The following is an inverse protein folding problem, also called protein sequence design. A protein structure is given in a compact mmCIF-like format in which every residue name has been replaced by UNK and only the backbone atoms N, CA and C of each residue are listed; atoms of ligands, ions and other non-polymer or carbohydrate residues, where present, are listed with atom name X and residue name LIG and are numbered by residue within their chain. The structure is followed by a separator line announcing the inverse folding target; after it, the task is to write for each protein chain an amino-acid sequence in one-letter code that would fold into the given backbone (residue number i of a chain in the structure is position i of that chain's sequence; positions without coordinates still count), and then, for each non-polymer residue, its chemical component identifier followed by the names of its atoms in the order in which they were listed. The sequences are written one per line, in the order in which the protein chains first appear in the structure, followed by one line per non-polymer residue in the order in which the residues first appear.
data_IF_890532731102
#
_entry.id   IF_890532731102
#
_cell.length_a   1.000
_cell.length_b   1.000
_cell.length_c   1.000
_cell.angle_alpha   90.00
_cell.angle_beta   90.00
_cell.angle_gamma   90.00
#
_symmetry.space_group_name_H-M   'P 1'
#
loop_
_entity.id
_entity.type
_entity.pdbx_description
1 polymer ?
#
# COMPACT_ATOMS: atom_id res chain seq x y z
N UNK A 1 -18.57 36.55 -18.76
CA UNK A 1 -18.62 36.81 -17.53
C UNK A 1 -16.95 36.52 -16.83
N UNK A 2 -15.88 37.09 -16.54
CA UNK A 2 -14.97 36.15 -16.52
C UNK A 2 -14.76 35.56 -14.71
N UNK A 3 -13.92 34.83 -15.00
CA UNK A 3 -13.79 33.75 -14.34
C UNK A 3 -12.44 34.57 -13.73
N UNK A 4 -12.28 34.96 -11.75
CA UNK A 4 -11.09 35.22 -11.57
C UNK A 4 -10.77 33.71 -10.81
N UNK A 5 -9.36 33.54 -10.91
CA UNK A 5 -8.65 31.93 -10.40
C UNK A 5 -7.57 32.53 -9.10
N UNK A 6 -8.17 33.32 -8.04
CA UNK A 6 -7.54 33.85 -6.74
C UNK A 6 -8.22 33.45 -6.10
N UNK A 7 -7.34 32.94 -4.95
CA UNK A 7 -7.60 32.26 -3.60
C UNK A 7 -8.26 31.30 -3.26
N UNK A 8 -7.80 29.67 -3.41
CA UNK A 8 -8.54 28.99 -2.31
C UNK A 8 -8.31 29.60 -1.06
N UNK A 9 -9.34 29.59 -0.19
CA UNK A 9 -8.71 30.31 1.31
C UNK A 9 -8.41 28.94 1.69
N UNK A 10 -7.28 28.88 2.71
CA UNK A 10 -6.76 28.24 3.94
C UNK A 10 -7.10 28.61 4.66
N UNK A 11 -8.46 28.04 5.33
CA UNK A 11 -8.56 28.59 6.69
C UNK A 11 -7.87 28.90 8.11
N UNK A 12 -6.94 30.00 7.78
CA UNK A 12 -6.40 30.05 9.32
C UNK A 12 -7.41 29.86 10.59
N UNK A 13 -6.84 29.11 11.64
CA UNK A 13 -7.51 29.18 12.90
C UNK A 13 -6.67 30.76 13.45
N UNK A 14 -7.32 31.92 13.27
CA UNK A 14 -7.44 33.10 14.10
C UNK A 14 -6.72 32.21 15.72
N UNK A 15 -5.45 33.22 15.88
CA UNK A 15 -5.36 32.89 17.25
C UNK A 15 -6.41 33.53 18.27
N UNK A 16 -6.77 33.24 19.49
CA UNK A 16 -7.72 33.67 20.31
C UNK A 16 -7.44 35.32 20.71
N UNK A 17 -7.99 36.37 20.39
CA UNK A 17 -7.91 37.64 20.93
C UNK A 17 -7.51 38.03 22.36
N UNK A 18 -6.17 37.92 23.07
CA UNK A 18 -6.15 38.24 24.10
C UNK A 18 -6.54 39.81 24.25
N UNK A 19 -7.41 39.31 24.87
CA UNK A 19 -7.96 40.81 25.82
C UNK A 19 -7.10 41.43 26.86
N UNK A 20 -7.14 42.32 26.22
CA UNK A 20 -6.33 43.51 27.74
C UNK A 20 -5.46 43.14 28.63
N UNK A 21 -4.12 43.11 28.30
CA UNK A 21 -3.63 43.09 29.78
C UNK A 21 -1.64 43.60 28.82
N UNK A 22 -1.21 44.89 29.59
CA UNK A 22 0.09 45.43 29.27
C UNK A 22 1.16 45.25 28.83
N UNK A 23 1.96 45.47 27.16
CA UNK A 23 3.00 44.28 27.14
C UNK A 23 3.74 45.45 27.22
N UNK A 24 5.16 44.37 27.94
CA UNK A 24 5.93 45.74 28.11
C UNK A 24 7.11 46.17 26.81
N UNK A 25 7.23 47.56 26.72
CA UNK A 25 8.02 48.06 26.25
C UNK A 25 8.86 47.25 25.68
N UNK A 26 9.16 46.88 24.08
CA UNK A 26 10.78 46.45 23.41
C UNK A 26 10.65 45.31 22.56
N UNK A 27 9.52 44.71 22.46
CA UNK A 27 9.26 43.32 21.44
C UNK A 27 8.03 43.85 20.17
N UNK A 28 8.32 44.25 19.40
CA UNK A 28 7.72 44.28 17.94
C UNK A 28 7.64 43.00 17.20
N UNK A 29 6.45 42.80 17.69
CA UNK A 29 5.61 41.61 16.68
C UNK A 29 5.88 41.51 15.57
N UNK A 30 6.84 41.46 14.85
CA UNK A 30 6.84 41.40 13.65
C UNK A 30 5.82 40.40 12.92
N UNK A 31 4.72 40.10 12.26
CA UNK A 31 3.66 39.60 11.68
C UNK A 31 4.59 39.49 10.37
N UNK A 32 4.37 37.59 10.43
CA UNK A 32 5.14 37.06 8.90
C UNK A 32 4.16 37.99 8.08
N UNK A 33 4.63 38.17 6.62
CA UNK A 33 4.19 38.71 5.62
C UNK A 33 3.12 37.31 5.66
N UNK A 34 1.68 37.71 4.94
CA UNK A 34 0.80 36.41 4.46
C UNK A 34 1.47 34.87 3.38
N UNK A 35 1.85 35.49 2.19
CA UNK A 35 2.98 34.24 1.53
C UNK A 35 3.62 33.75 2.30
N UNK A 36 4.49 34.50 3.55
CA UNK A 36 5.81 33.38 3.92
C UNK A 36 4.80 32.71 5.55
N UNK A 37 3.88 33.13 5.60
CA UNK A 37 2.94 32.96 7.03
C UNK A 37 2.14 31.44 6.10
N UNK A 38 1.66 31.53 5.18
CA UNK A 38 1.46 30.51 4.28
C UNK A 38 2.23 28.90 4.27
N UNK A 39 3.32 29.48 3.40
CA UNK A 39 4.45 28.59 3.23
C UNK A 39 5.34 28.32 4.28
N UNK A 40 5.49 28.51 5.56
CA UNK A 40 5.66 28.42 6.98
C UNK A 40 4.75 27.24 7.14
N UNK A 41 3.23 27.39 6.87
CA UNK A 41 2.21 26.84 7.38
C UNK A 41 2.18 25.40 6.76
N UNK A 42 2.65 25.25 5.34
CA UNK A 42 2.40 24.36 4.64
C UNK A 42 3.81 23.36 4.75
N UNK A 43 4.67 23.95 5.26
CA UNK A 43 6.65 23.26 4.93
C UNK A 43 6.16 22.48 6.50
N UNK A 44 5.66 23.33 7.66
CA UNK A 44 5.31 22.65 9.20
C UNK A 44 4.91 21.21 9.05
N UNK A 45 3.19 21.29 8.53
CA UNK A 45 2.41 20.45 8.45
C UNK A 45 3.08 19.04 7.32
N UNK A 46 3.79 19.21 5.95
CA UNK A 46 4.36 18.46 5.10
C UNK A 46 5.91 17.96 6.09
N UNK A 47 6.50 18.58 7.02
CA UNK A 47 7.49 18.11 7.68
C UNK A 47 7.14 16.87 9.04
N UNK A 48 5.39 17.72 9.46
CA UNK A 48 5.31 16.37 10.46
C UNK A 48 5.00 15.17 10.14
N UNK A 49 4.28 15.18 8.75
CA UNK A 49 3.93 14.14 7.81
C UNK A 49 5.19 13.00 7.61
N UNK A 50 6.29 13.56 7.14
CA UNK A 50 7.42 13.01 6.65
C UNK A 50 8.21 12.16 8.36
N UNK A 51 8.21 13.43 9.18
CA UNK A 51 8.99 12.77 10.70
C UNK A 51 8.16 11.58 11.12
N UNK A 52 6.90 11.33 11.07
CA UNK A 52 5.80 10.01 11.27
C UNK A 52 5.72 9.23 10.20
N UNK A 53 5.90 9.33 9.00
CA UNK A 53 6.09 8.76 8.04
C UNK A 53 7.15 7.66 8.09
N UNK A 54 8.49 8.24 8.40
CA UNK A 54 9.09 7.65 8.06
C UNK A 54 10.76 8.21 9.41
N UNK A 55 10.62 8.02 10.45
CA UNK A 55 11.52 9.00 11.15
C UNK A 55 12.56 8.34 11.44
N UNK A 56 13.26 7.27 11.15
CA UNK A 56 14.53 6.83 11.05
C UNK A 56 15.40 7.55 9.51
N UNK A 57 14.58 7.94 8.59
CA UNK A 57 14.85 8.52 7.03
C UNK A 57 15.57 9.47 7.20
N UNK A 58 15.82 10.25 8.51
CA UNK A 58 16.34 11.66 7.99
C UNK A 58 17.63 11.71 8.44
N UNK A 59 18.22 10.69 8.49
CA UNK A 59 19.71 10.36 8.91
C UNK A 59 20.94 10.22 7.47
N UNK A 60 20.10 10.41 6.35
CA UNK A 60 21.22 9.86 5.33
C UNK A 60 21.27 11.12 4.83
N UNK A 61 21.68 12.36 4.99
CA UNK A 61 22.34 12.96 3.79
C UNK A 61 23.83 13.24 4.13
N UNK A 62 24.29 12.06 5.00
CA UNK A 62 26.04 12.49 5.13
C UNK A 62 27.21 11.27 4.85
N UNK A 63 26.12 9.83 4.37
CA UNK A 63 26.96 9.13 3.79
C UNK A 63 26.26 8.19 2.65
N UNK A 64 26.76 8.35 1.53
CA UNK A 64 27.34 7.79 0.42
C UNK A 64 27.15 6.24 -0.19
N UNK A 65 25.84 5.70 -0.06
CA UNK A 65 25.28 4.65 -0.62
C UNK A 65 24.23 4.61 -1.52
N UNK A 66 24.22 5.13 -2.89
CA UNK A 66 23.53 4.89 -3.91
C UNK A 66 21.82 5.23 -3.82
N UNK A 67 21.29 5.93 -5.03
CA UNK A 67 19.59 6.34 -4.77
C UNK A 67 19.07 5.28 -4.83
N UNK A 68 18.66 5.36 -3.93
CA UNK A 68 17.08 4.26 -3.57
C UNK A 68 16.48 5.68 -3.12
N UNK A 69 15.93 6.94 -3.98
CA UNK A 69 15.27 8.11 -3.66
C UNK A 69 13.85 7.42 -3.48
N UNK A 70 13.49 7.53 -1.84
CA UNK A 70 12.04 6.97 -1.79
C UNK A 70 11.48 8.38 -2.57
N UNK A 71 10.25 7.56 -2.85
CA UNK A 71 9.10 8.52 -4.05
C UNK A 71 8.42 9.26 -2.87
N UNK A 72 8.72 9.74 -1.75
CA UNK A 72 8.01 10.13 -0.68
C UNK A 72 8.79 11.55 -0.93
N UNK A 73 10.55 11.55 -1.07
CA UNK A 73 11.53 12.45 -1.23
C UNK A 73 11.07 13.10 -2.55
N UNK A 74 10.92 12.23 -3.56
CA UNK A 74 10.34 12.86 -4.93
C UNK A 74 9.20 13.56 -5.23
N UNK A 75 8.04 13.05 -4.31
CA UNK A 75 6.74 13.81 -4.03
C UNK A 75 7.15 14.91 -3.63
N UNK A 76 8.05 15.21 -2.06
CA UNK A 76 8.59 16.58 -1.20
C UNK A 76 9.46 16.92 -2.37
N UNK A 77 9.80 17.27 -3.04
CA UNK A 77 10.60 17.69 -4.32
C UNK A 77 9.99 18.32 -5.28
N UNK A 78 8.70 17.99 -5.42
CA UNK A 78 7.65 18.02 -6.38
C UNK A 78 6.64 19.34 -6.05
N UNK A 79 6.75 19.08 -4.55
CA UNK A 79 5.49 20.10 -4.18
C UNK A 79 5.86 21.70 -4.46
N UNK A 80 6.95 22.30 -4.59
CA UNK A 80 7.37 23.32 -4.81
C UNK A 80 6.70 23.90 -6.15
N UNK A 81 6.59 23.00 -7.28
CA UNK A 81 6.35 23.11 -8.48
C UNK A 81 4.95 22.49 -8.67
N UNK A 82 4.32 21.86 -7.95
CA UNK A 82 2.97 21.23 -8.36
C UNK A 82 2.22 21.50 -6.95
N UNK A 83 0.87 22.31 -7.62
CA UNK A 83 0.18 22.74 -6.02
C UNK A 83 -1.07 21.15 -5.74
N UNK A 84 -1.09 20.31 -6.80
CA UNK A 84 -1.99 18.92 -6.58
C UNK A 84 -0.68 18.35 -5.42
N UNK A 85 0.51 17.83 -5.98
CA UNK A 85 0.77 17.13 -5.17
C UNK A 85 0.96 18.02 -3.87
N UNK A 86 1.89 19.76 -3.13
CA UNK A 86 1.48 20.21 -2.31
C UNK A 86 0.44 19.84 -1.20
N UNK A 87 -0.74 20.05 -2.26
CA UNK A 87 -1.82 19.53 -1.15
C UNK A 87 -2.57 18.22 -0.80
N UNK A 88 -1.75 17.08 -1.46
CA UNK A 88 -1.92 16.21 -1.04
C UNK A 88 -1.14 15.62 0.18
N UNK A 89 0.53 15.94 -0.23
CA UNK A 89 1.04 16.21 1.06
C UNK A 89 0.83 16.94 2.52
N UNK A 90 0.20 18.10 2.27
CA UNK A 90 -0.37 19.16 3.37
C UNK A 90 -1.42 18.01 3.99
N UNK A 91 -2.26 17.35 3.39
CA UNK A 91 -3.50 16.45 3.87
C UNK A 91 -3.09 15.37 4.63
N UNK A 92 -2.36 14.67 4.22
CA UNK A 92 -1.02 13.90 4.92
C UNK A 92 -0.31 14.75 6.45
N UNK A 93 -0.58 15.23 6.10
CA UNK A 93 0.57 16.33 7.05
C UNK A 93 -0.62 16.90 8.27
N UNK A 94 -1.63 17.35 7.57
CA UNK A 94 -2.71 17.75 8.88
C UNK A 94 -3.20 16.43 9.32
N UNK A 95 -3.88 15.13 8.69
CA UNK A 95 -4.05 14.02 8.97
C UNK A 95 -3.13 13.60 10.30
N UNK A 96 -1.74 13.89 10.14
CA UNK A 96 -0.80 13.24 11.11
C UNK A 96 -0.81 13.94 12.11
N UNK A 97 -1.19 15.35 12.48
CA UNK A 97 -1.44 16.91 13.17
C UNK A 97 -2.24 16.31 13.53
N UNK A 98 -3.11 15.69 13.89
CA UNK A 98 -4.71 15.70 13.87
C UNK A 98 -5.94 16.75 13.61
N UNK A 99 -5.67 17.46 12.53
CA UNK A 99 -6.13 17.96 11.99
C UNK A 99 -7.08 17.98 10.91
N UNK A 100 -7.90 16.61 11.19
CA UNK A 100 -8.93 15.81 10.56
C UNK A 100 -10.22 16.50 9.17
N UNK A 101 -10.46 17.88 10.03
CA UNK A 101 -11.34 18.93 8.62
C UNK A 101 -10.74 19.39 7.98
N UNK A 102 -9.26 20.00 8.14
CA UNK A 102 -8.60 20.50 7.21
C UNK A 102 -8.17 19.63 6.37
N UNK A 103 -7.51 18.76 6.79
CA UNK A 103 -6.70 17.41 5.86
C UNK A 103 -8.05 16.92 5.02
N UNK A 104 -8.91 16.66 4.99
CA UNK A 104 -9.71 16.26 4.28
C UNK A 104 -10.54 17.67 3.10
N UNK A 105 -10.35 18.72 3.55
CA UNK A 105 -10.66 19.94 2.54
C UNK A 105 -9.33 20.00 1.86
N UNK A 106 -7.89 19.81 2.09
CA UNK A 106 -6.44 19.93 1.27
C UNK A 106 -6.77 18.57 0.50
N UNK A 107 -7.25 17.56 0.85
CA UNK A 107 -7.64 16.36 0.38
C UNK A 107 -8.38 16.65 -1.10
N UNK A 108 -9.46 17.46 -0.92
CA UNK A 108 -10.34 17.75 -2.01
C UNK A 108 -10.00 18.41 -2.79
N UNK A 109 -9.12 19.76 -2.48
CA UNK A 109 -8.82 20.95 -3.02
C UNK A 109 -7.60 20.28 -4.13
N UNK A 110 -6.82 19.11 -3.32
CA UNK A 110 -5.71 18.26 -4.55
C UNK A 110 -6.85 17.56 -5.74
N UNK A 111 -7.94 16.57 -5.42
CA UNK A 111 -8.64 16.13 -6.21
C UNK A 111 -9.05 17.10 -7.29
N UNK A 112 -9.62 18.53 -7.03
CA UNK A 112 -9.92 19.38 -8.23
C UNK A 112 -8.97 19.52 -8.75
N UNK A 113 -7.52 19.89 -8.09
CA UNK A 113 -6.57 20.21 -9.34
C UNK A 113 -6.12 19.20 -9.56
N UNK A 114 -6.08 17.85 -9.35
CA UNK A 114 -5.77 16.42 -10.42
C UNK A 114 -6.57 17.00 -11.69
N UNK A 115 -7.93 16.98 -11.20
CA UNK A 115 -9.01 16.70 -12.03
C UNK A 115 -8.66 17.76 -13.40
N UNK A 116 -8.65 18.84 -13.08
CA UNK A 116 -8.03 20.27 -13.55
C UNK A 116 -7.10 19.78 -14.83
N UNK A 117 -5.93 18.94 -13.73
CA UNK A 117 -5.04 18.64 -14.71
C UNK A 117 -5.26 17.68 -16.18
N UNK A 118 -5.74 16.47 -15.55
CA UNK A 118 -6.15 15.60 -16.27
C UNK A 118 -6.73 16.05 -17.36
N UNK A 119 -8.04 17.44 -17.34
CA UNK A 119 -8.52 17.96 -18.11
C UNK A 119 -7.78 18.06 -19.71
N UNK A 120 -6.59 18.63 -19.49
CA UNK A 120 -5.41 19.08 -20.26
C UNK A 120 -4.24 17.76 -20.85
N UNK A 121 -4.59 17.50 -21.77
CA UNK A 121 -3.91 16.12 -22.28
C UNK A 121 -2.16 16.38 -22.19
N UNK A 122 -1.96 17.65 -22.25
CA UNK A 122 -0.61 17.87 -21.93
C UNK A 122 0.54 17.87 -20.72
N UNK A 123 -0.36 18.42 -20.04
CA UNK A 123 -0.63 18.31 -18.27
C UNK A 123 -0.57 17.16 -17.45
N UNK A 124 -1.60 15.61 -18.79
CA UNK A 124 -1.77 14.51 -17.65
C UNK A 124 -0.72 13.93 -18.06
N UNK A 125 0.13 13.96 -18.74
CA UNK A 125 1.54 13.04 -19.01
C UNK A 125 2.69 14.12 -17.78
N UNK A 126 2.28 14.69 -17.02
CA UNK A 126 3.49 15.00 -15.24
C UNK A 126 3.53 14.16 -15.35
N UNK A 127 4.61 13.56 -14.07
CA UNK A 127 4.86 13.12 -13.29
C UNK A 127 4.17 13.27 -11.92
N UNK A 128 4.04 14.79 -11.57
CA UNK A 128 3.36 15.15 -10.52
C UNK A 128 2.09 14.56 -10.17
N UNK A 129 1.23 14.01 -11.68
CA UNK A 129 0.30 13.21 -11.41
C UNK A 129 -0.09 11.80 -11.02
N UNK A 130 1.22 11.12 -10.83
CA UNK A 130 1.35 10.01 -10.30
C UNK A 130 1.96 9.86 -8.90
N UNK A 131 2.99 11.27 -8.86
CA UNK A 131 2.75 11.25 -7.46
C UNK A 131 1.89 11.75 -6.58
N UNK A 132 0.75 12.35 -6.96
CA UNK A 132 -0.57 12.88 -6.38
C UNK A 132 -1.68 11.75 -6.48
N UNK A 133 -1.36 10.89 -6.99
CA UNK A 133 -2.59 9.84 -6.96
C UNK A 133 -1.88 8.55 -5.87
N UNK A 134 -0.79 8.61 -6.37
CA UNK A 134 -0.40 7.73 -4.76
C UNK A 134 -0.21 7.84 -3.81
N UNK A 135 -0.50 9.53 -3.43
CA UNK A 135 -0.59 10.22 -2.32
C UNK A 135 -1.80 10.37 -1.65
N UNK A 136 -2.65 10.34 -2.58
CA UNK A 136 -4.06 9.90 -2.13
C UNK A 136 -4.39 9.10 -2.00
N UNK A 137 -3.81 7.79 -2.87
CA UNK A 137 -3.88 6.50 -2.23
C UNK A 137 -3.75 6.43 -1.13
N UNK A 138 -2.35 6.47 -0.21
CA UNK A 138 -1.89 7.01 0.94
C UNK A 138 -2.74 7.49 1.95
N UNK A 139 -3.46 8.29 1.73
CA UNK A 139 -4.50 8.93 2.37
C UNK A 139 -5.51 8.19 2.54
N UNK A 140 -6.35 7.31 1.83
CA UNK A 140 -6.85 6.53 1.93
C UNK A 140 -6.83 5.22 3.05
N UNK A 141 -5.47 4.82 3.12
CA UNK A 141 -4.65 4.15 3.94
C UNK A 141 -5.25 4.22 5.70
N UNK A 142 -4.41 5.52 5.69
CA UNK A 142 -4.29 6.19 7.02
C UNK A 142 -5.88 7.20 7.39
N UNK A 143 -6.70 6.94 6.69
CA UNK A 143 -7.88 8.13 6.84
C UNK A 143 -9.16 6.95 6.79
N UNK A 144 -9.04 7.25 8.18
CA UNK A 144 -10.18 5.78 9.02
C UNK A 144 -11.67 6.22 9.41
N UNK A 145 -11.93 7.12 8.78
CA UNK A 145 -13.30 7.76 9.06
C UNK A 145 -13.91 8.63 8.38
N UNK A 146 -14.40 7.49 7.29
CA UNK A 146 -15.98 7.79 6.59
C UNK A 146 -16.81 6.94 7.31
N UNK A 147 -18.22 7.88 7.19
CA UNK A 147 -19.06 7.08 8.22
C UNK A 147 -19.69 5.83 6.81
N UNK A 148 -19.34 5.97 5.83
CA UNK A 148 -19.71 4.58 5.15
C UNK A 148 -18.32 4.01 5.37
N UNK A 149 -18.48 2.41 6.13
CA UNK A 149 -17.41 1.45 5.92
C UNK A 149 -16.69 0.67 4.80
N UNK A 150 -17.98 1.29 3.72
CA UNK A 150 -17.32 0.63 2.39
C UNK A 150 -16.13 1.08 1.20
N UNK A 151 -16.89 2.76 1.84
CA UNK A 151 -16.11 3.86 1.05
C UNK A 151 -14.59 3.95 0.92
N UNK A 152 -13.61 3.75 2.39
CA UNK A 152 -12.14 4.14 1.81
C UNK A 152 -11.88 3.08 0.96
N UNK A 153 -12.14 1.81 0.94
CA UNK A 153 -11.38 0.67 0.11
C UNK A 153 -11.92 0.89 -1.29
N UNK A 154 -13.09 1.32 -1.54
CA UNK A 154 -13.38 1.97 -3.09
C UNK A 154 -12.91 3.23 -3.43
N UNK A 155 -12.43 4.18 -2.71
CA UNK A 155 -11.38 5.69 -2.78
C UNK A 155 -10.35 5.02 -3.37
N UNK A 156 -9.32 4.37 -2.79
CA UNK A 156 -7.82 3.71 -2.28
C UNK A 156 -7.92 2.85 -3.95
N UNK A 157 -8.80 1.99 -4.30
CA UNK A 157 -9.05 1.27 -5.65
C UNK A 157 -9.41 1.98 -6.33
N UNK A 158 -10.30 2.77 -6.68
CA UNK A 158 -10.23 4.13 -7.42
C UNK A 158 -8.80 5.34 -7.44
N UNK A 159 -8.29 5.90 -6.86
CA UNK A 159 -7.04 6.07 -7.19
C UNK A 159 -5.71 5.15 -7.62
N UNK A 160 -5.82 3.78 -7.26
CA UNK A 160 -4.92 3.12 -8.16
C UNK A 160 -5.57 2.39 -9.79
N UNK A 161 -6.31 2.23 -9.81
CA UNK A 161 -7.44 2.76 -11.18
C UNK A 161 -7.09 3.71 -12.10
N UNK A 162 -6.90 5.07 -11.37
CA UNK A 162 -6.55 5.90 -12.51
C UNK A 162 -5.03 6.22 -12.31
N UNK A 163 -3.98 5.95 -11.02
CA UNK A 163 -2.79 5.74 -11.08
C UNK A 163 -2.57 4.97 -12.28
N UNK A 164 -2.58 3.46 -12.28
CA UNK A 164 -2.71 2.49 -13.88
C UNK A 164 -2.87 3.20 -14.95
N UNK A 165 -4.33 3.67 -14.88
CA UNK A 165 -4.66 4.44 -16.56
C UNK A 165 -3.60 5.20 -17.04
N UNK A 166 -3.07 6.50 -15.85
CA UNK A 166 -1.62 6.86 -16.03
C UNK A 166 -0.59 6.71 -16.88
N UNK A 167 -0.24 5.60 -16.05
CA UNK A 167 0.81 4.50 -16.49
C UNK A 167 0.84 4.28 -17.97
N UNK A 168 -0.27 3.53 -18.03
CA UNK A 168 -0.91 2.75 -19.45
C UNK A 168 -0.93 3.83 -20.53
N UNK A 169 -1.57 5.24 -20.24
CA UNK A 169 -1.66 6.43 -21.41
C UNK A 169 -0.13 6.66 -21.79
N UNK A 170 0.95 6.39 -20.93
CA UNK A 170 2.49 6.20 -21.42
C UNK A 170 3.02 5.10 -22.70
N UNK A 171 3.76 5.62 -23.38
CA UNK A 171 4.89 4.04 -23.21
C UNK A 171 5.61 3.43 -22.41
N UNK A 172 6.41 2.33 -22.61
CA UNK A 172 6.92 1.67 -21.16
C UNK A 172 8.08 1.96 -21.02
N UNK A 173 8.57 3.17 -22.31
CA UNK A 173 9.83 3.78 -22.63
C UNK A 173 9.80 4.70 -22.21
N UNK A 174 8.61 5.31 -21.47
CA UNK A 174 8.98 6.44 -20.63
C UNK A 174 9.21 6.64 -19.37
N UNK A 175 9.45 5.69 -18.94
CA UNK A 175 9.52 4.83 -17.45
C UNK A 175 11.08 4.64 -17.70
N UNK A 176 11.90 4.84 -18.51
CA UNK A 176 13.10 4.18 -18.57
C UNK A 176 14.06 4.85 -16.94
N UNK A 177 13.72 5.99 -16.98
CA UNK A 177 15.14 6.66 -16.20
C UNK A 177 14.34 7.96 -14.99
N UNK A 178 15.07 8.00 -14.04
CA UNK A 178 14.40 9.47 -13.26
C UNK A 178 13.24 9.62 -12.47
N UNK A 179 12.95 10.65 -12.67
CA UNK A 179 11.44 10.71 -11.62
C UNK A 179 10.40 9.54 -12.28
N UNK A 180 9.77 9.74 -13.51
CA UNK A 180 9.06 8.90 -13.89
C UNK A 180 9.30 7.26 -13.98
N UNK A 181 10.44 6.79 -13.90
CA UNK A 181 10.94 5.38 -13.49
C UNK A 181 10.85 5.05 -11.79
N UNK A 182 11.06 5.98 -10.86
CA UNK A 182 10.86 5.76 -9.80
C UNK A 182 9.57 5.98 -9.11
N UNK A 183 8.48 6.84 -9.80
CA UNK A 183 7.14 6.70 -9.71
C UNK A 183 6.90 5.25 -9.63
N UNK A 184 7.19 4.83 -11.44
CA UNK A 184 6.50 3.71 -12.17
C UNK A 184 7.06 2.33 -10.80
N UNK A 185 8.18 2.52 -10.19
CA UNK A 185 8.78 1.37 -9.77
C UNK A 185 7.65 0.84 -8.20
N UNK A 186 7.36 2.53 -7.56
CA UNK A 186 6.81 2.26 -6.22
C UNK A 186 5.77 2.31 -6.30
N UNK A 187 4.73 2.39 -7.89
CA UNK A 187 3.31 2.77 -8.03
C UNK A 187 3.24 0.90 -8.14
N UNK A 188 3.84 -0.17 -8.23
CA UNK A 188 3.54 -1.40 -8.87
C UNK A 188 2.93 -2.05 -7.41
N UNK A 189 3.95 -1.51 -6.40
CA UNK A 189 3.33 -2.50 -5.04
C UNK A 189 2.07 -2.56 -4.68
N UNK A 190 1.70 -1.20 -4.46
CA UNK A 190 -0.15 -0.90 -4.23
C UNK A 190 -0.82 -1.60 -5.29
N UNK A 191 -0.77 -1.46 -6.95
CA UNK A 191 -1.00 -2.05 -8.29
C UNK A 191 -1.24 -3.62 -7.62
N UNK A 192 0.13 -3.92 -7.51
CA UNK A 192 0.21 -5.72 -7.43
C UNK A 192 -0.77 -5.94 -5.97
N UNK A 193 -0.83 -5.32 -4.90
CA UNK A 193 -1.94 -6.01 -4.04
C UNK A 193 -3.59 -5.52 -4.48
N UNK A 194 -3.65 -4.39 -5.26
CA UNK A 194 -5.38 -4.04 -5.55
C UNK A 194 -5.72 -5.63 -6.48
N UNK A 195 -4.53 -6.12 -7.11
CA UNK A 195 -4.61 -7.17 -8.38
C UNK A 195 -5.02 -8.30 -7.44
N UNK A 196 -4.15 -8.62 -6.36
CA UNK A 196 -4.11 -10.08 -5.83
C UNK A 196 -5.95 -9.69 -4.96
N UNK A 197 -6.16 -9.10 -4.56
CA UNK A 197 -7.65 -8.74 -3.30
C UNK A 197 -8.77 -8.60 -4.52
N UNK A 198 -8.30 -8.35 -5.69
CA UNK A 198 -9.33 -8.83 -7.22
C UNK A 198 -9.46 -10.13 -7.51
N UNK A 199 -8.35 -10.25 -7.61
CA UNK A 199 -8.16 -11.99 -8.35
C UNK A 199 -8.04 -11.81 -9.99
N UNK A 200 -7.55 -11.09 -10.28
CA UNK A 200 -7.28 -10.14 -11.61
C UNK A 200 -5.95 -10.44 -12.18
N UNK A 201 -5.99 -10.37 -13.37
CA UNK A 201 -4.60 -10.55 -14.30
C UNK A 201 -3.74 -8.71 -14.03
N UNK A 202 -2.51 -9.04 -13.94
CA UNK A 202 -1.68 -7.75 -13.42
C UNK A 202 -1.57 -7.11 -14.87
N UNK A 203 -2.12 -5.64 -15.20
CA UNK A 203 -1.72 -5.10 -16.50
C UNK A 203 -0.77 -4.87 -16.75
N UNK A 204 0.57 -4.54 -16.32
CA UNK A 204 1.54 -4.27 -16.28
C UNK A 204 2.57 -5.71 -16.20
N UNK A 205 2.03 -6.53 -15.92
CA UNK A 205 2.96 -8.07 -16.06
C UNK A 205 2.98 -8.59 -17.78
N UNK A 206 2.73 -7.87 -19.16
CA UNK A 206 3.24 -7.85 -20.31
C UNK A 206 4.67 -8.19 -20.57
N UNK A 207 5.55 -8.56 -21.12
CA UNK A 207 6.83 -8.80 -21.97
C UNK A 207 7.53 -7.37 -22.08
N UNK A 208 6.86 -6.22 -22.72
CA UNK A 208 7.31 -4.60 -22.82
C UNK A 208 7.04 -4.39 -21.15
N UNK A 209 6.19 -4.49 -20.63
CA UNK A 209 6.37 -2.97 -19.11
C UNK A 209 7.49 -4.55 -18.24
N UNK A 210 7.53 -5.99 -18.61
CA UNK A 210 8.90 -6.49 -17.62
C UNK A 210 10.14 -6.03 -18.31
N UNK A 211 9.88 -5.46 -19.28
CA UNK A 211 11.78 -5.53 -20.21
C UNK A 211 11.83 -4.17 -20.38
N UNK A 212 10.92 -2.90 -21.36
CA UNK A 212 11.37 -1.85 -21.31
C UNK A 212 11.47 -0.53 -20.31
N UNK A 213 10.97 -0.71 -19.25
CA UNK A 213 10.96 -0.07 -18.09
C UNK A 213 12.51 0.43 -17.66
N UNK A 214 13.24 -1.36 -17.79
CA UNK A 214 14.33 -1.64 -17.04
C UNK A 214 15.47 -1.76 -18.03
N UNK A 215 15.67 -1.19 -18.99
CA UNK A 215 16.73 -1.01 -19.83
C UNK A 215 17.79 -0.14 -19.29
N UNK A 216 17.87 0.96 -18.83
CA UNK A 216 18.50 1.59 -18.19
C UNK A 216 18.88 1.50 -16.80
N UNK A 217 17.86 1.41 -15.98
CA UNK A 217 18.12 0.90 -14.89
C UNK A 217 17.45 -0.28 -14.29
N UNK A 218 18.09 -1.07 -14.40
CA UNK A 218 18.40 -2.77 -13.65
C UNK A 218 17.13 -3.14 -12.90
N UNK A 219 16.37 -4.02 -12.86
CA UNK A 219 15.67 -4.41 -11.27
C UNK A 219 16.36 -4.83 -10.36
N UNK A 220 16.00 -4.59 -9.45
CA UNK A 220 16.54 -4.60 -8.20
C UNK A 220 15.98 -5.96 -7.41
N UNK A 221 16.41 -6.34 -6.61
CA UNK A 221 15.53 -7.41 -6.07
C UNK A 221 13.89 -7.71 -5.61
N UNK A 222 13.96 -6.38 -5.13
CA UNK A 222 12.26 -6.15 -4.44
C UNK A 222 11.32 -5.82 -5.53
N UNK A 223 11.96 -5.82 -7.07
CA UNK A 223 11.29 -5.62 -8.43
C UNK A 223 11.43 -7.02 -8.86
N UNK A 224 12.16 -7.65 -9.01
CA UNK A 224 12.07 -9.35 -8.72
C UNK A 224 10.93 -10.17 -8.33
N UNK A 225 11.25 -9.24 -6.83
CA UNK A 225 9.86 -10.10 -5.86
C UNK A 225 8.54 -9.83 -6.23
N UNK A 226 8.17 -8.36 -6.92
CA UNK A 226 6.95 -7.61 -7.96
C UNK A 226 6.61 -8.20 -9.25
N UNK A 227 7.73 -9.01 -9.68
CA UNK A 227 7.23 -9.81 -10.69
C UNK A 227 7.06 -11.13 -10.67
N UNK A 228 7.12 -11.97 -9.38
CA UNK A 228 6.65 -13.11 -9.30
C UNK A 228 5.55 -13.02 -8.54
N UNK A 229 5.23 -11.68 -7.73
CA UNK A 229 3.72 -11.45 -6.93
C UNK A 229 2.87 -10.72 -8.83
N UNK A 230 3.49 -10.36 -9.48
CA UNK A 230 2.30 -10.32 -10.93
C UNK A 230 2.40 -11.80 -11.49
N UNK A 231 3.29 -12.67 -11.71
CA UNK A 231 2.82 -13.61 -12.15
C UNK A 231 2.13 -14.77 -11.00
N UNK A 232 2.07 -14.74 -9.74
CA UNK A 232 0.89 -15.03 -8.93
C UNK A 232 -0.84 -14.20 -8.89
N UNK A 233 -0.74 -13.06 -9.63
CA UNK A 233 -1.92 -12.59 -10.01
C UNK A 233 -2.39 -13.39 -11.25
N UNK A 234 -1.67 -14.00 -11.89
CA UNK A 234 -1.97 -14.68 -13.37
C UNK A 234 -3.12 -15.48 -12.91
N UNK A 235 -1.54 -16.91 -11.74
CA UNK A 235 -2.34 -17.98 -11.31
C UNK A 235 -3.50 -17.83 -10.63
N UNK A 236 -4.18 -16.75 -9.87
CA UNK A 236 -5.48 -16.64 -9.28
C UNK A 236 -6.48 -16.48 -10.45
N UNK A 237 -6.05 -15.54 -10.78
CA UNK A 237 -6.89 -15.54 -12.28
C UNK A 237 -7.77 -16.62 -13.16
N UNK A 238 -6.46 -17.66 -13.43
CA UNK A 238 -6.71 -18.80 -14.02
C UNK A 238 -7.61 -19.61 -12.99
N UNK A 239 -7.27 -19.69 -12.04
CA UNK A 239 -7.86 -20.80 -11.11
C UNK A 239 -8.89 -19.93 -10.38
N UNK A 240 -9.82 -18.52 -10.89
CA UNK A 240 -11.00 -18.43 -10.80
C UNK A 240 -11.49 -18.86 -12.20
N UNK A 241 -11.03 -19.05 -13.47
CA UNK A 241 -11.25 -19.22 -14.60
C UNK A 241 -11.97 -21.13 -14.14
N UNK A 242 -11.21 -21.99 -13.57
CA UNK A 242 -11.58 -23.55 -13.63
C UNK A 242 -12.95 -23.37 -12.89
N UNK A 243 -13.44 -22.20 -11.80
CA UNK A 243 -14.61 -22.63 -11.23
C UNK A 243 -15.81 -22.60 -12.25
N UNK A 244 -15.50 -21.66 -13.09
CA UNK A 244 -17.10 -21.38 -14.60
C UNK A 244 -16.66 -22.20 -15.86
N UNK A 245 -15.39 -23.42 -15.67
CA UNK A 245 -15.18 -24.40 -17.08
C UNK A 245 -16.38 -25.74 -16.55
N UNK A 246 -17.41 -25.89 -17.39
CA UNK A 246 -18.28 -26.60 -17.23
C UNK A 246 -17.59 -28.37 -17.76
N UNK A 247 -16.73 -28.47 -19.02
CA UNK A 247 -16.07 -29.15 -19.62
C UNK A 247 -14.76 -29.57 -19.03
N UNK A 248 -15.22 -31.13 -18.26
CA UNK A 248 -14.53 -31.86 -17.64
C UNK A 248 -12.63 -31.73 -18.52
N UNK A 249 -12.36 -32.14 -19.66
CA UNK A 249 -11.37 -32.15 -20.21
C UNK A 249 -10.64 -30.76 -20.06
N UNK A 250 -11.50 -29.75 -20.61
CA UNK A 250 -10.67 -28.74 -20.27
C UNK A 250 -10.46 -28.10 -18.93
N UNK A 251 -11.47 -28.32 -17.69
CA UNK A 251 -11.22 -28.57 -16.72
C UNK A 251 -9.61 -28.85 -15.82
N UNK A 252 -9.51 -30.62 -16.44
CA UNK A 252 -8.40 -31.26 -16.19
C UNK A 252 -7.06 -30.42 -17.00
N UNK A 253 -7.29 -30.00 -17.89
CA UNK A 253 -6.00 -29.33 -18.77
C UNK A 253 -5.76 -28.27 -18.39
N UNK A 254 -6.82 -27.01 -17.56
CA UNK A 254 -6.75 -26.16 -16.91
C UNK A 254 -6.10 -26.29 -15.40
N UNK A 255 -6.34 -27.28 -14.89
CA UNK A 255 -5.86 -27.77 -13.97
C UNK A 255 -4.38 -27.76 -13.99
N UNK A 256 -3.97 -29.21 -14.60
CA UNK A 256 -2.91 -29.23 -14.74
C UNK A 256 -2.10 -28.31 -15.16
N UNK A 257 -2.17 -27.20 -15.99
CA UNK A 257 -1.44 -25.82 -16.53
C UNK A 257 -1.02 -24.84 -14.98
N UNK A 258 -2.49 -24.90 -13.76
CA UNK A 258 -2.38 -24.00 -13.05
C UNK A 258 -0.81 -24.51 -11.76
N UNK A 259 -1.36 -25.88 -11.88
CA UNK A 259 -0.34 -26.65 -11.08
C UNK A 259 0.87 -26.18 -11.46
N UNK A 260 1.50 -26.45 -12.55
CA UNK A 260 2.90 -26.39 -13.52
C UNK A 260 2.95 -24.71 -13.02
N UNK A 261 1.90 -23.92 -13.00
CA UNK A 261 2.35 -22.77 -12.81
C UNK A 261 2.69 -22.29 -11.40
N UNK A 262 2.01 -22.84 -10.71
CA UNK A 262 2.51 -22.49 -9.08
C UNK A 262 3.83 -23.61 -8.90
N UNK A 263 4.02 -24.13 -9.32
CA UNK A 263 5.62 -25.24 -9.42
C UNK A 263 6.82 -24.19 -9.92
N UNK A 264 6.57 -23.54 -11.20
CA UNK A 264 7.21 -22.58 -11.44
C UNK A 264 7.79 -21.26 -10.51
N UNK A 265 6.51 -20.84 -10.10
CA UNK A 265 6.28 -19.86 -9.22
C UNK A 265 7.05 -20.07 -7.99
N UNK A 266 7.07 -21.60 -7.27
CA UNK A 266 8.00 -21.64 -5.88
C UNK A 266 9.47 -21.98 -6.87
N UNK A 267 9.64 -22.56 -7.69
CA UNK A 267 10.87 -22.40 -8.52
C UNK A 267 11.71 -21.23 -8.20
N UNK A 268 10.73 -20.26 -8.97
CA UNK A 268 10.90 -18.51 -9.02
C UNK A 268 11.37 -17.82 -7.98
N UNK A 269 10.94 -17.95 -6.62
CA UNK A 269 10.83 -17.53 -5.42
C UNK A 269 11.81 -18.16 -4.62
N UNK A 270 12.17 -19.52 -4.51
CA UNK A 270 13.28 -20.39 -4.17
C UNK A 270 15.18 -19.37 -4.55
N UNK A 271 14.95 -19.31 -6.29
CA UNK A 271 15.92 -18.68 -6.91
C UNK A 271 15.91 -17.14 -6.14
N UNK A 272 14.87 -16.47 -6.40
CA UNK A 272 14.98 -15.06 -5.83
C UNK A 272 15.54 -14.78 -4.37
N UNK A 273 15.25 -16.28 -3.16
CA UNK A 273 15.52 -16.60 -1.80
C UNK A 273 17.13 -16.86 -2.01
N UNK A 274 17.72 -17.24 -2.95
CA UNK A 274 19.36 -17.80 -3.03
C UNK A 274 19.95 -16.70 -3.70
N UNK A 275 19.54 -15.80 -3.76
CA UNK A 275 20.18 -14.43 -4.90
C UNK A 275 20.27 -13.31 -3.59
N UNK A 276 18.86 -13.19 -3.14
CA UNK A 276 19.18 -12.26 -1.90
C UNK A 276 19.54 -12.19 -0.37
N UNK A 277 19.73 -13.88 -0.30
CA UNK A 277 20.55 -13.97 1.00
C UNK A 277 19.49 -14.43 2.10
N UNK A 278 19.70 -14.41 3.27
CA UNK A 278 19.56 -14.07 4.23
C UNK A 278 18.46 -13.59 4.61
N UNK A 279 16.84 -13.86 4.93
CA UNK A 279 15.88 -12.77 5.08
C UNK A 279 15.77 -11.93 6.58
N UNK A 280 15.15 -11.23 6.88
CA UNK A 280 15.21 -10.88 8.39
C UNK A 280 14.77 -11.43 9.39
N UNK A 281 15.90 -11.35 10.14
CA UNK A 281 15.70 -12.26 11.69
C UNK A 281 14.97 -11.08 12.12
N UNK A 282 13.64 -11.03 12.98
CA UNK A 282 12.73 -9.97 13.52
C UNK A 282 13.33 -9.89 15.36
N UNK A 283 13.83 -10.75 15.50
CA UNK A 283 14.02 -11.33 17.50
C UNK A 283 15.64 -11.75 17.07
N UNK A 284 16.46 -10.92 18.55
CA UNK A 284 18.21 -11.31 18.87
C UNK A 284 18.24 -12.66 18.66
N UNK A 285 19.19 -13.13 19.34
CA UNK A 285 19.13 -14.85 20.13
C UNK A 285 18.68 -14.89 21.57
N UNK A 286 18.19 -13.56 22.09
CA UNK A 286 17.58 -13.47 23.59
C UNK A 286 15.78 -13.61 23.26
N UNK A 287 15.25 -13.68 21.98
CA UNK A 287 14.20 -13.24 21.63
C UNK A 287 13.73 -12.03 21.68
N UNK A 288 14.41 -11.32 22.08
CA UNK A 288 14.31 -9.57 21.99
C UNK A 288 13.97 -9.00 20.28
N UNK A 289 12.53 -8.45 20.47
CA UNK A 289 12.28 -7.39 19.42
C UNK A 289 13.26 -7.01 18.45
N UNK A 290 13.92 -6.78 17.27
CA UNK A 290 14.84 -6.15 16.68
C UNK A 290 14.42 -4.57 16.11
N UNK A 291 14.36 -3.64 16.04
CA UNK A 291 14.09 -2.12 15.86
C UNK A 291 14.82 -1.94 14.33
N UNK A 292 14.12 -1.59 13.45
CA UNK A 292 14.74 -0.96 12.29
C UNK A 292 15.91 0.17 12.59
N UNK A 293 17.04 -0.28 12.08
CA UNK A 293 18.05 1.16 12.20
C UNK A 293 17.99 1.77 11.02
N UNK A 294 17.74 1.34 9.80
CA UNK A 294 17.98 2.29 8.46
C UNK A 294 16.77 2.09 7.75
N UNK A 295 16.49 2.54 6.58
CA UNK A 295 15.24 2.34 5.82
C UNK A 295 15.46 1.00 5.10
N UNK A 296 17.51 0.82 4.82
CA UNK A 296 17.33 -0.66 4.34
C UNK A 296 16.98 -1.99 5.14
N UNK A 297 16.88 -1.74 6.57
CA UNK A 297 16.48 -2.48 7.20
C UNK A 297 15.03 -3.18 7.19
N UNK A 298 14.51 -1.69 7.09
CA UNK A 298 12.56 -1.65 6.72
C UNK A 298 12.34 -2.63 4.97
N UNK A 299 12.92 -2.30 4.18
CA UNK A 299 13.24 -2.91 3.11
C UNK A 299 13.26 -4.32 2.92
N UNK A 300 14.31 -4.58 3.80
CA UNK A 300 15.04 -6.23 3.65
C UNK A 300 13.53 -7.00 4.74
N UNK A 301 12.83 -6.20 5.87
CA UNK A 301 11.58 -6.80 6.28
C UNK A 301 10.74 -7.03 5.59
N UNK A 302 10.36 -6.08 5.12
CA UNK A 302 9.29 -5.97 3.91
C UNK A 302 9.50 -7.02 2.94
N UNK A 303 10.66 -7.29 2.39
CA UNK A 303 10.60 -8.04 1.13
C UNK A 303 10.66 -9.67 1.93
N UNK A 304 10.97 -9.86 3.46
CA UNK A 304 10.16 -11.04 4.07
C UNK A 304 9.35 -11.02 4.55
N UNK A 305 8.43 -10.22 5.05
CA UNK A 305 7.13 -10.79 5.05
C UNK A 305 6.44 -11.16 3.51
N UNK A 306 6.67 -10.06 2.58
CA UNK A 306 6.47 -10.41 1.20
C UNK A 306 6.40 -11.89 0.90
N UNK A 307 7.81 -12.50 0.53
CA UNK A 307 7.83 -13.72 0.96
C UNK A 307 7.12 -15.17 1.30
N UNK A 308 7.29 -14.38 2.68
CA UNK A 308 5.84 -15.24 3.38
C UNK A 308 4.50 -14.87 2.68
N UNK A 309 4.27 -13.99 2.52
CA UNK A 309 2.74 -14.11 1.69
C UNK A 309 2.68 -14.49 0.69
N UNK A 310 3.30 -14.33 -0.27
CA UNK A 310 3.53 -15.25 -1.69
C UNK A 310 2.92 -16.79 -1.48
N UNK A 311 4.14 -17.25 -0.59
CA UNK A 311 3.70 -19.31 0.23
C UNK A 311 2.17 -18.87 0.94
N UNK A 312 1.86 -17.91 1.42
CA UNK A 312 0.44 -17.91 1.99
C UNK A 312 -0.62 -17.80 0.94
N UNK A 313 -0.71 -16.79 0.02
CA UNK A 313 -1.58 -16.96 -0.79
C UNK A 313 -1.18 -18.29 -2.12
N UNK A 314 -0.01 -18.48 -2.41
CA UNK A 314 0.22 -19.94 -3.01
C UNK A 314 -0.69 -21.50 -2.46
N UNK A 315 -0.43 -21.32 -1.44
CA UNK A 315 -1.26 -22.21 -0.29
C UNK A 315 -3.10 -22.11 -0.99
N UNK A 316 -3.46 -21.22 -0.28
CA UNK A 316 -4.71 -20.41 -0.92
C UNK A 316 -5.29 -20.56 -2.85
N UNK A 317 -4.39 -20.39 -3.14
CA UNK A 317 -4.45 -21.24 -4.67
C UNK A 317 -4.69 -22.77 -4.58
N UNK A 318 -3.82 -23.41 -4.27
CA UNK A 318 -3.81 -24.91 -4.11
C UNK A 318 -4.96 -25.59 -3.88
N UNK A 319 -5.18 -24.61 -2.21
CA UNK A 319 -6.70 -25.43 -1.34
C UNK A 319 -7.95 -25.46 -2.72
N UNK A 320 -7.56 -24.37 -3.11
CA UNK A 320 -8.64 -23.63 -4.27
C UNK A 320 -9.34 -24.20 -5.35
N UNK A 321 -7.97 -25.00 -5.85
CA UNK A 321 -8.32 -25.69 -6.92
C UNK A 321 -8.48 -27.12 -6.84
N UNK A 322 -8.61 -28.04 -5.75
CA UNK A 322 -9.09 -29.06 -5.22
C UNK A 322 -10.54 -29.70 -4.97
N UNK A 323 -10.27 -30.56 -5.06
CA UNK A 323 -12.14 -31.02 -4.69
C UNK A 323 -11.96 -32.56 -4.10
N UNK A 324 -12.22 -32.44 -2.63
CA UNK A 324 -12.87 -31.51 -2.19
C UNK A 324 -11.88 -30.61 -1.51
N UNK A 325 -12.30 -29.30 -1.30
CA UNK A 325 -11.46 -27.92 -0.71
C UNK A 325 -11.21 -28.22 0.74
N UNK A 326 -10.08 -27.92 1.64
CA UNK A 326 -9.37 -28.33 2.28
C UNK A 326 -9.11 -29.96 2.57
N UNK A 327 -9.69 -30.73 2.68
CA UNK A 327 -9.42 -32.15 2.81
C UNK A 327 -7.98 -32.65 1.63
N UNK A 328 -8.19 -32.14 1.20
CA UNK A 328 -7.48 -32.97 -0.37
C UNK A 328 -5.97 -32.08 -0.75
N UNK A 329 -5.52 -31.45 0.60
CA UNK A 329 -4.44 -30.54 0.79
C UNK A 329 -3.15 -31.78 1.14
N UNK A 330 -2.31 -31.73 0.15
CA UNK A 330 -1.04 -32.57 0.37
C UNK A 330 -0.32 -32.11 2.06
N UNK A 331 0.32 -32.93 2.82
CA UNK A 331 0.56 -32.73 3.99
C UNK A 331 1.76 -32.08 3.75
N UNK A 332 2.70 -31.56 2.59
CA UNK A 332 3.94 -30.81 2.31
C UNK A 332 3.28 -29.68 2.11
N UNK A 333 2.02 -28.93 2.02
CA UNK A 333 1.56 -27.86 1.33
C UNK A 333 1.24 -27.22 3.18
N UNK A 334 1.58 -26.44 3.96
CA UNK A 334 1.85 -26.03 5.01
C UNK A 334 1.85 -24.70 5.05
N UNK A 335 0.95 -23.48 5.25
CA UNK A 335 1.10 -22.03 5.30
C UNK A 335 1.36 -21.82 7.18
N UNK A 336 1.42 -22.60 8.17
CA UNK A 336 1.64 -22.12 9.46
C UNK A 336 3.00 -21.48 9.91
N UNK A 337 4.28 -22.22 9.32
CA UNK A 337 5.58 -21.37 9.36
C UNK A 337 5.88 -19.82 8.72
N UNK A 338 4.76 -19.36 7.36
CA UNK A 338 4.33 -18.31 6.82
C UNK A 338 4.09 -16.95 7.24
N UNK A 339 2.49 -18.00 7.95
CA UNK A 339 1.70 -17.22 8.51
C UNK A 339 2.20 -16.53 10.36
N UNK A 340 2.98 -17.59 10.99
CA UNK A 340 3.79 -17.14 12.05
C UNK A 340 5.18 -16.36 11.76
N UNK A 341 6.05 -16.47 10.62
CA UNK A 341 6.48 -15.74 9.71
C UNK A 341 5.79 -13.84 9.95
N UNK A 342 4.99 -14.21 9.06
CA UNK A 342 4.01 -12.39 8.69
C UNK A 342 3.86 -11.82 10.88
N UNK A 343 3.69 -12.88 11.55
CA UNK A 343 3.17 -12.89 12.66
C UNK A 343 4.25 -12.12 13.54
N UNK A 344 5.02 -13.18 13.66
CA UNK A 344 6.49 -12.94 14.27
C UNK A 344 7.35 -11.06 13.93
N UNK A 345 6.48 -10.89 12.79
CA UNK A 345 7.41 -9.45 11.76
C UNK A 345 6.27 -8.23 12.15
N UNK A 346 5.46 -8.58 12.44
CA UNK A 346 4.36 -7.52 13.00
C UNK A 346 4.95 -6.26 13.71
N UNK A 347 5.19 -6.62 15.18
CA UNK A 347 5.71 -6.01 15.73
C UNK A 347 6.99 -4.81 15.17
N UNK A 348 8.00 -5.07 14.63
CA UNK A 348 8.72 -5.11 14.22
C UNK A 348 7.76 -3.18 12.88
N UNK A 349 7.31 -3.41 12.26
CA UNK A 349 6.49 -2.72 11.74
C UNK A 349 5.34 -1.62 12.53
N UNK A 350 4.71 -2.37 13.45
CA UNK A 350 3.86 -1.65 14.50
C UNK A 350 5.02 -0.43 15.25
N UNK A 351 6.52 -0.82 15.55
CA UNK A 351 7.68 -0.15 15.93
C UNK A 351 7.57 1.57 15.96
N UNK A 352 7.53 2.33 16.66
CA UNK A 352 8.41 3.26 16.20
C UNK A 352 9.06 4.09 15.20
N UNK A 353 10.40 3.45 15.41
CA UNK A 353 11.52 3.81 14.27
C UNK A 353 10.65 3.17 12.82
N UNK A 354 9.62 2.34 12.87
CA UNK A 354 9.22 1.90 11.64
C UNK A 354 8.05 3.30 11.04
N UNK A 355 7.68 3.57 11.83
CA UNK A 355 6.73 5.20 11.62
C UNK A 355 5.36 4.61 10.83
N UNK A 356 4.65 5.65 10.11
CA UNK A 356 3.50 4.88 9.34
C UNK A 356 3.73 4.29 8.18
N UNK A 357 5.53 4.39 7.49
CA UNK A 357 5.33 3.25 6.76
C UNK A 357 5.91 2.05 7.06
N UNK A 358 5.82 1.58 8.05
CA UNK A 358 6.16 0.14 8.71
C UNK A 358 4.47 -0.30 8.57
N UNK A 359 3.87 0.35 8.83
CA UNK A 359 2.22 0.35 9.25
C UNK A 359 1.49 -0.11 8.03
N UNK A 360 1.97 0.85 6.63
CA UNK A 360 1.45 0.84 5.01
C UNK A 360 2.11 -0.51 4.61
N UNK A 361 3.63 -0.90 4.42
CA UNK A 361 4.33 -2.50 4.61
C UNK A 361 3.68 -3.32 4.68
N UNK A 362 3.61 -3.43 6.04
CA UNK A 362 2.64 -4.66 6.81
C UNK A 362 0.86 -4.84 6.38
N UNK A 363 0.31 -4.00 6.44
CA UNK A 363 -0.69 -4.03 5.97
C UNK A 363 -1.76 -4.90 5.66
N UNK A 364 -1.24 -5.03 4.22
CA UNK A 364 -1.47 -5.67 3.06
C UNK A 364 -1.30 -7.41 3.10
N UNK A 365 0.10 -7.87 4.24
CA UNK A 365 0.23 -9.19 4.43
C UNK A 365 -0.69 -9.43 5.30
N UNK A 366 -0.53 -8.55 6.83
CA UNK A 366 -1.30 -8.97 7.60
C UNK A 366 -3.13 -9.54 7.09
N UNK A 367 -3.87 -8.46 6.25
CA UNK A 367 -4.95 -8.79 5.89
C UNK A 367 -5.15 -9.98 4.87
N UNK A 368 -3.91 -10.32 4.01
CA UNK A 368 -4.19 -11.75 3.43
C UNK A 368 -4.12 -12.81 4.25
N UNK A 369 -3.19 -12.81 5.35
CA UNK A 369 -3.12 -14.04 6.30
C UNK A 369 -4.13 -14.24 7.48
N UNK A 370 -4.92 -13.03 7.59
CA UNK A 370 -6.16 -13.10 8.70
C UNK A 370 -7.12 -14.03 7.42
N UNK A 371 -7.34 -13.18 6.40
CA UNK A 371 -8.28 -13.79 5.34
C UNK A 371 -8.16 -15.70 4.96
N UNK A 372 -6.13 -15.61 4.83
CA UNK A 372 -6.47 -17.15 4.87
C UNK A 372 -6.75 -18.06 5.98
N UNK A 373 -6.27 -17.24 7.12
CA UNK A 373 -6.99 -18.18 8.18
C UNK A 373 -8.43 -18.20 8.46
N UNK A 374 -8.84 -17.17 8.58
CA UNK A 374 -10.29 -17.03 8.26
C UNK A 374 -11.33 -17.90 7.22
N UNK A 375 -10.75 -18.23 6.65
CA UNK A 375 -10.95 -19.24 5.26
C UNK A 375 -11.09 -20.70 5.63
N UNK A 376 -9.89 -20.95 6.66
CA UNK A 376 -9.92 -22.14 7.18
C UNK A 376 -9.89 -22.28 8.63
N UNK A 377 -11.10 -22.24 8.87
CA UNK A 377 -11.10 -22.29 10.65
C UNK A 377 -11.26 -23.48 11.27
N UNK A 378 -10.69 -23.23 12.28
CA UNK A 378 -9.87 -24.17 13.74
C UNK A 378 -8.57 -24.70 12.74
N UNK A 379 -7.95 -24.53 11.83
CA UNK A 379 -6.76 -25.26 11.07
C UNK A 379 -5.52 -25.34 11.79
N UNK A 380 -5.18 -23.59 12.14
CA UNK A 380 -4.34 -23.19 12.48
C UNK A 380 -4.25 -22.09 13.84
N UNK A 381 -5.26 -22.51 15.25
CA UNK A 381 -5.68 -21.72 16.03
C UNK A 381 -4.55 -21.05 16.93
N UNK A 382 -3.13 -21.25 16.71
CA UNK A 382 -2.17 -20.95 17.37
C UNK A 382 -1.57 -19.07 16.61
N UNK A 383 -1.74 -19.68 15.36
CA UNK A 383 -1.33 -18.27 14.19
C UNK A 383 -2.55 -17.59 14.20
N UNK A 384 -3.71 -18.13 14.50
CA UNK A 384 -5.04 -17.23 14.56
C UNK A 384 -4.50 -16.35 15.95
N UNK A 385 -4.69 -17.05 16.70
CA UNK A 385 -4.46 -16.04 18.29
C UNK A 385 -3.23 -14.90 18.12
N UNK A 386 -1.62 -15.45 16.89
CA UNK A 386 -0.94 -15.07 16.91
C UNK A 386 -1.10 -13.73 15.81
N UNK A 387 -2.02 -13.35 15.17
CA UNK A 387 -2.62 -12.67 14.22
C UNK A 387 -3.65 -11.73 14.92
N UNK A 388 -4.67 -12.06 15.36
CA UNK A 388 -5.27 -11.54 16.38
C UNK A 388 -5.02 -10.63 17.05
N UNK A 389 -4.09 -10.89 17.72
CA UNK A 389 -3.40 -10.17 19.34
C UNK A 389 -3.42 -8.58 19.10
N UNK A 390 -3.19 -8.44 17.80
CA UNK A 390 -3.01 -6.92 17.20
C UNK A 390 -4.46 -6.49 16.87
N UNK A 391 -5.26 -6.59 16.66
CA UNK A 391 -6.81 -6.07 16.17
C UNK A 391 -6.68 -5.62 17.56
N UNK A 392 -7.12 -5.89 19.15
CA UNK A 392 -7.22 -5.04 19.94
C UNK A 392 -6.75 -3.85 20.09
N UNK A 393 -5.13 -3.52 19.44
CA UNK A 393 -4.56 -2.13 19.80
C UNK A 393 -4.95 -0.67 19.44
N UNK A 394 -5.18 -0.32 20.32
CA UNK A 394 -5.73 1.08 19.61
C UNK A 394 -4.90 2.53 19.38
N UNK A 395 -3.71 2.11 18.66
CA UNK A 395 -3.18 3.12 18.10
C UNK A 395 -3.51 2.73 16.42
N UNK A 396 -2.09 3.11 15.47
CA UNK A 396 -2.39 3.20 14.43
C UNK A 396 -2.70 1.68 13.76
N UNK A 397 -2.87 0.96 14.26
CA UNK A 397 -3.19 -0.64 13.57
C UNK A 397 -4.63 -0.26 13.77
N UNK A 398 -5.18 0.53 14.37
CA UNK A 398 -6.65 0.43 14.31
C UNK A 398 -7.59 1.11 13.04
N UNK A 399 -6.32 2.24 12.57
CA UNK A 399 -7.07 2.72 11.28
C UNK A 399 -6.73 1.90 10.09
N UNK A 400 -5.38 1.31 9.81
CA UNK A 400 -5.24 -0.16 8.98
C UNK A 400 -6.45 -1.55 8.99
N UNK A 401 -7.02 -1.73 10.47
CA UNK A 401 -7.50 -2.69 10.64
C UNK A 401 -8.91 -1.87 9.83
N UNK A 402 -9.41 -0.84 10.04
CA UNK A 402 -10.64 -0.25 9.11
C UNK A 402 -10.48 -0.12 7.48
N UNK A 403 -9.67 0.05 7.46
CA UNK A 403 -9.05 0.17 5.99
C UNK A 403 -8.84 -1.64 5.42
N UNK A 404 -8.75 -1.92 5.87
CA UNK A 404 -8.40 -3.78 5.77
C UNK A 404 -9.50 -3.87 5.94
N UNK A 405 -10.82 -4.43 6.65
CA UNK A 405 -11.95 -4.46 6.65
C UNK A 405 -12.82 -3.75 5.67
N UNK A 406 -12.68 -2.54 5.44
CA UNK A 406 -13.13 -1.75 4.34
C UNK A 406 -12.93 -2.40 3.25
N UNK A 407 -11.75 -2.47 3.09
CA UNK A 407 -10.95 -3.71 1.56
C UNK A 407 -11.58 -4.62 1.14
N UNK A 408 -11.58 -5.49 2.40
CA UNK A 408 -12.39 -6.65 2.45
C UNK A 408 -13.96 -6.78 1.62
N UNK A 409 -14.71 -5.98 2.51
CA UNK A 409 -16.19 -5.41 2.36
C UNK A 409 -16.08 -5.30 0.85
N UNK A 410 -15.28 -4.54 0.26
CA UNK A 410 -15.33 -3.43 -1.29
C UNK A 410 -15.55 -4.35 -2.58
N UNK A 411 -14.64 -5.55 -2.05
CA UNK A 411 -14.21 -6.94 -2.97
C UNK A 411 -15.40 -8.12 -2.86
N UNK A 412 -16.15 -8.09 -1.92
CA UNK A 412 -17.14 -9.49 -1.54
C UNK A 412 -18.39 -9.22 -2.02
N UNK A 413 -18.72 -8.24 -2.97
CA UNK A 413 -20.20 -7.92 -3.65
C UNK A 413 -20.99 -7.67 -2.54
N UNK A 414 -22.20 -6.94 -3.52
CA UNK A 414 -23.03 -6.42 -2.71
C UNK A 414 -23.96 -6.97 -1.26
N UNK A 415 -24.19 -8.16 -1.99
CA UNK A 415 -24.67 -9.62 -0.54
C UNK A 415 -23.79 -9.63 0.65
N UNK A 416 -22.55 -9.59 0.15
CA UNK A 416 -21.32 -10.14 1.56
C UNK A 416 -21.14 -8.91 2.37
N UNK A 417 -20.95 -7.71 1.83
CA UNK A 417 -20.65 -6.12 1.90
C UNK A 417 -21.29 -5.83 3.69
N UNK A 418 -22.69 -6.10 3.45
CA UNK A 418 -23.30 -6.14 4.58
C UNK A 418 -23.22 -6.89 5.85
N UNK A 419 -22.34 -7.72 5.63
CA UNK A 419 -22.10 -9.17 6.61
C UNK A 419 -21.03 -8.51 7.73
N UNK A 420 -21.70 -8.09 9.27
CA UNK A 420 -20.86 -7.92 10.54
C UNK A 420 -20.23 -9.01 11.03
N UNK A 421 -19.43 -8.38 11.86
CA UNK A 421 -19.32 -9.57 12.73
C UNK A 421 -18.09 -10.70 12.71
N UNK A 422 -17.67 -11.56 13.40
CA UNK A 422 -16.64 -12.39 12.67
C UNK A 422 -16.81 -13.97 11.71
N UNK A 423 -18.33 -13.87 11.58
CA UNK A 423 -18.81 -14.78 10.68
C UNK A 423 -19.07 -14.24 9.22
N UNK A 424 -18.91 -12.83 8.93
CA UNK A 424 -19.22 -12.18 7.95
C UNK A 424 -17.69 -12.22 7.53
N UNK A 425 -16.78 -11.70 8.34
CA UNK A 425 -15.05 -12.07 7.86
C UNK A 425 -14.35 -13.46 7.48
N UNK A 426 -15.47 -14.67 7.91
CA UNK A 426 -15.27 -15.91 7.36
C UNK A 426 -15.80 -16.21 6.34
N UNK A 427 -16.80 -15.67 6.16
CA UNK A 427 -17.74 -15.99 4.23
C UNK A 427 -17.14 -15.20 3.67
N UNK A 428 -16.72 -13.99 4.22
CA UNK A 428 -15.94 -12.68 2.88
C UNK A 428 -14.64 -13.52 2.82
N UNK A 429 -13.86 -13.75 3.25
CA UNK A 429 -12.24 -14.81 3.30
C UNK A 429 -12.77 -16.07 2.29
N UNK A 430 -13.94 -17.29 2.77
CA UNK A 430 -13.94 -17.97 2.16
C UNK A 430 -14.43 -17.84 0.67
N UNK A 431 -14.93 -17.06 0.17
CA UNK A 431 -15.58 -16.39 -1.16
C UNK A 431 -14.04 -16.17 -1.58
N UNK A 432 -13.30 -15.34 -1.26
CA UNK A 432 -12.34 -14.98 -1.43
C UNK A 432 -11.02 -15.89 -2.16
N UNK A 433 -10.81 -17.31 -1.23
CA UNK A 433 -10.28 -18.18 -1.01
C UNK A 433 -10.88 -18.67 -2.35
N UNK A 434 -12.06 -19.19 -2.43
CA UNK A 434 -12.21 -20.03 -3.61
C UNK A 434 -12.80 -19.83 -5.08
N UNK A 435 -12.52 -18.30 -5.38
CA UNK A 435 -12.92 -17.42 -6.56
C UNK A 435 -14.45 -17.33 -6.48
N UNK A 436 -14.26 -16.10 -7.52
CA UNK A 436 -15.82 -15.80 -7.97
C UNK A 436 -16.49 -17.07 -8.79
N UNK A 437 -17.37 -17.62 -8.25
CA UNK A 437 -18.54 -18.68 -8.26
C UNK A 437 -19.65 -18.06 -9.43
#
# INVERSE_FOLDING_TARGET
MKYDARAVPVVYRKEPQIRNGHRPDGITDIALPNGLAQTAYIEKYIDIFLLKYLPEGRCLTANGLGPSRDWIEIAHGLHTSDKAVQLSLLSLGLFAAGESQHAIQSYCFALRKLQTTLSVPCQAQNDSNLATCQLLSLFEIFHGADENVLLQGRKWRSHLSGLLALIRARSPSAYQSGVSHQLFREARYPLLIAAMKERCRFPLNTPEWRTIPWEKEPKSCIDKLYDIMADMCEILADADQINHCNNSIQKAKLHAEILRACQDLDGSLRSWLKEIGPLTDFHDSDGILIHPASPSDLLLAHMTILYCTIYVVLYSILVSIHDPPLSAVPANINPAPYLRGVANALPYFWGQGAGMSGAYLAASSWGICLHVIYASPNSYPEEEALLEQFVMQQNGVKTVLQFLDSLQRSTAGPEMAHLDGKEGMIRRAQTWMMGKR
#
